data_IF_802964433941
#
_entry.id   IF_802964433941
#
_cell.length_a   1.000
_cell.length_b   1.000
_cell.length_c   1.000
_cell.angle_alpha   90.00
_cell.angle_beta   90.00
_cell.angle_gamma   90.00
#
_symmetry.space_group_name_H-M   'P 1'
#
loop_
_entity.id
_entity.type
_entity.pdbx_description
1 polymer ?
#
# COMPACT_ATOMS: atom_id res chain seq x y z
N UNK A 1 53.05 -48.26 -1.33
CA UNK A 1 51.92 -49.12 -2.09
C UNK A 1 50.82 -48.12 -1.29
N UNK A 2 49.95 -48.59 -2.46
CA UNK A 2 48.44 -48.24 -2.25
C UNK A 2 47.80 -47.52 -1.57
N UNK A 3 47.06 -46.60 -1.95
CA UNK A 3 45.93 -45.88 -2.24
C UNK A 3 44.79 -46.63 -1.36
N UNK A 4 44.16 -45.43 -0.52
CA UNK A 4 42.59 -45.77 -0.45
C UNK A 4 42.31 -44.31 0.11
N UNK A 5 41.14 -44.16 -0.71
CA UNK A 5 40.66 -43.05 -0.48
C UNK A 5 39.59 -42.26 0.13
N UNK A 6 39.19 -41.94 1.21
CA UNK A 6 38.03 -41.08 1.86
C UNK A 6 38.11 -39.44 0.90
N UNK A 7 36.93 -39.22 0.58
CA UNK A 7 36.54 -37.66 0.08
C UNK A 7 35.93 -37.49 1.10
N UNK A 8 36.43 -36.01 1.62
CA UNK A 8 35.56 -34.99 2.24
C UNK A 8 35.09 -34.00 1.34
N UNK A 9 33.90 -33.22 1.24
CA UNK A 9 33.20 -32.51 1.04
C UNK A 9 32.94 -31.80 1.97
N UNK A 10 33.81 -30.09 1.90
CA UNK A 10 33.22 -29.65 2.64
C UNK A 10 33.42 -28.00 2.34
N UNK A 11 32.66 -27.65 0.83
CA UNK A 11 32.95 -26.19 0.39
C UNK A 11 31.39 -25.66 1.24
N UNK A 12 31.95 -24.99 2.38
CA UNK A 12 30.40 -24.11 3.24
C UNK A 12 31.02 -22.53 2.50
N UNK A 13 30.30 -22.30 2.00
CA UNK A 13 30.05 -20.69 0.90
C UNK A 13 29.59 -20.33 2.36
N UNK A 14 30.39 -19.44 3.12
CA UNK A 14 29.92 -18.42 4.21
C UNK A 14 29.33 -17.31 3.45
N UNK A 15 27.96 -17.50 3.76
CA UNK A 15 26.86 -16.49 2.96
C UNK A 15 26.84 -15.34 4.64
N UNK A 16 27.26 -14.15 4.65
CA UNK A 16 27.13 -13.48 5.70
C UNK A 16 25.48 -13.40 6.06
N UNK A 17 25.30 -13.55 7.32
CA UNK A 17 24.37 -13.11 7.95
C UNK A 17 24.50 -11.09 8.50
N UNK A 18 24.17 -10.28 7.34
CA UNK A 18 23.95 -9.02 7.80
C UNK A 18 22.32 -8.87 8.88
N UNK A 19 22.31 -9.25 9.83
CA UNK A 19 21.57 -9.02 11.02
C UNK A 19 21.10 -7.55 10.87
N UNK A 20 20.59 -6.71 10.28
CA UNK A 20 20.05 -5.59 9.98
C UNK A 20 18.44 -6.20 10.82
N UNK A 21 18.01 -6.10 12.23
CA UNK A 21 16.69 -5.90 12.64
C UNK A 21 16.35 -5.19 12.04
N UNK A 22 15.00 -5.30 11.05
CA UNK A 22 13.90 -4.84 10.85
C UNK A 22 13.07 -5.71 10.18
N UNK A 23 12.32 -6.17 11.16
CA UNK A 23 11.13 -6.48 10.78
C UNK A 23 10.67 -7.96 10.15
N UNK A 24 11.03 -9.31 10.64
CA UNK A 24 10.49 -10.32 9.79
C UNK A 24 9.15 -10.35 8.68
N UNK A 25 9.40 -10.12 7.99
CA UNK A 25 8.47 -10.53 6.92
C UNK A 25 9.01 -11.56 6.16
N UNK A 26 8.67 -12.91 6.77
CA UNK A 26 8.11 -13.67 5.18
C UNK A 26 7.17 -13.27 4.36
N UNK A 27 6.83 -13.72 2.81
CA UNK A 27 6.28 -13.00 1.97
C UNK A 27 4.86 -13.33 2.55
N UNK A 28 4.31 -11.95 2.83
CA UNK A 28 3.19 -11.93 3.35
C UNK A 28 2.13 -12.06 2.07
N UNK A 29 1.67 -12.92 1.58
CA UNK A 29 0.79 -12.52 0.85
C UNK A 29 -0.23 -11.13 0.09
N UNK A 30 0.17 -10.73 -0.47
CA UNK A 30 0.36 -8.79 -0.41
C UNK A 30 -1.45 -8.63 -0.06
N UNK A 31 -1.50 -8.16 0.84
CA UNK A 31 -2.94 -7.67 1.65
C UNK A 31 -3.18 -6.39 0.59
N UNK A 32 -4.23 -6.88 -0.38
CA UNK A 32 -4.80 -6.07 -1.19
C UNK A 32 -4.92 -4.66 -0.08
N UNK A 33 -5.16 -3.62 -0.54
CA UNK A 33 -5.72 -2.45 -0.03
C UNK A 33 -7.03 -2.52 -0.21
N UNK A 34 -7.80 -1.59 1.06
CA UNK A 34 -9.33 -1.77 0.48
C UNK A 34 -9.81 -1.00 -0.96
N UNK A 35 -8.99 -0.23 -1.04
CA UNK A 35 -9.10 0.07 -2.95
C UNK A 35 -9.24 -0.58 -3.49
N UNK A 36 -8.26 -1.43 -3.57
CA UNK A 36 -7.29 -2.65 -4.52
C UNK A 36 -8.63 -3.26 -4.58
N UNK A 37 -9.46 -4.24 -3.08
CA UNK A 37 -10.37 -4.96 -3.73
C UNK A 37 -11.30 -4.32 -4.19
N UNK A 38 -12.01 -3.37 -3.98
CA UNK A 38 -13.12 -2.89 -4.51
C UNK A 38 -12.86 -2.51 -5.92
N UNK A 39 -11.80 -1.80 -6.48
CA UNK A 39 -11.43 -1.45 -7.78
C UNK A 39 -10.66 -2.44 -8.71
N UNK A 40 -10.05 -3.08 -8.33
CA UNK A 40 -9.05 -4.28 -9.25
C UNK A 40 -10.53 -4.97 -9.97
N UNK A 41 -10.22 -5.00 -11.40
CA UNK A 41 -11.18 -5.83 -11.77
C UNK A 41 -12.40 -5.25 -12.81
N UNK A 42 -13.08 -3.55 -12.17
CA UNK A 42 -13.61 -2.49 -12.45
C UNK A 42 -13.17 -1.90 -13.80
N UNK A 43 -14.78 -1.75 -14.52
CA UNK A 43 -14.02 -0.81 -15.50
C UNK A 43 -13.46 0.83 -14.99
N UNK A 44 -12.43 1.30 -15.37
CA UNK A 44 -11.73 2.50 -15.30
C UNK A 44 -12.71 4.12 -15.52
N UNK A 45 -13.62 3.43 -16.76
CA UNK A 45 -15.14 4.48 -16.96
C UNK A 45 -15.64 4.73 -15.22
N UNK A 46 -15.89 3.61 -14.73
CA UNK A 46 -16.92 3.66 -13.74
C UNK A 46 -16.10 4.75 -12.71
N UNK A 47 -14.96 4.54 -12.26
CA UNK A 47 -14.20 5.32 -11.33
C UNK A 47 -14.09 6.78 -11.85
N UNK A 48 -13.46 6.95 -12.86
CA UNK A 48 -13.43 8.58 -13.35
C UNK A 48 -15.15 8.92 -13.93
N UNK A 49 -16.27 8.16 -13.84
CA UNK A 49 -17.63 8.84 -14.38
C UNK A 49 -18.14 8.98 -12.55
N UNK A 50 -17.37 8.56 -11.11
CA UNK A 50 -17.80 8.69 -10.26
C UNK A 50 -16.91 9.67 -9.30
N UNK A 51 -15.88 10.11 -9.63
CA UNK A 51 -14.39 10.80 -8.95
C UNK A 51 -13.76 11.75 -9.75
N UNK A 52 -14.09 12.14 -11.45
CA UNK A 52 -13.93 12.65 -12.11
C UNK A 52 -12.46 12.69 -13.20
N UNK A 53 -12.16 13.27 -14.22
CA UNK A 53 -10.78 12.40 -14.94
C UNK A 53 -9.58 12.59 -14.24
N UNK A 54 -8.94 11.50 -14.59
CA UNK A 54 -7.46 11.83 -14.27
C UNK A 54 -6.58 13.22 -14.51
N UNK A 55 -5.60 12.71 -14.07
CA UNK A 55 -4.69 14.19 -14.04
C UNK A 55 -3.23 14.14 -14.96
N UNK A 56 -3.50 12.37 -15.21
CA UNK A 56 -2.03 12.02 -16.56
C UNK A 56 -2.50 10.91 -16.61
N UNK A 57 -2.01 10.47 -18.11
CA UNK A 57 -2.15 9.45 -18.42
C UNK A 57 -0.90 9.22 -19.57
N UNK A 58 -0.36 7.78 -19.25
CA UNK A 58 0.89 7.25 -19.68
C UNK A 58 0.54 6.09 -20.21
N UNK A 59 0.46 5.73 -21.83
CA UNK A 59 0.92 4.37 -22.32
C UNK A 59 1.83 3.72 -21.66
N UNK A 60 1.42 2.52 -21.35
CA UNK A 60 3.07 1.49 -21.03
C UNK A 60 2.28 0.18 -21.78
N UNK A 61 3.02 -0.36 -22.85
CA UNK A 61 2.74 -1.26 -23.97
C UNK A 61 1.60 -1.42 -24.40
N UNK A 62 0.53 -2.48 -23.62
CA UNK A 62 -0.70 -2.89 -23.19
C UNK A 62 -1.79 -2.10 -22.79
N UNK A 63 -1.07 -1.78 -21.83
CA UNK A 63 -1.87 -0.93 -20.57
C UNK A 63 -1.61 0.38 -20.63
N UNK A 64 -2.54 1.29 -19.54
CA UNK A 64 -2.40 2.95 -19.34
C UNK A 64 -2.34 2.61 -17.70
N UNK A 65 -1.11 3.54 -17.65
CA UNK A 65 -1.12 3.92 -16.19
C UNK A 65 -1.88 5.47 -16.02
N UNK A 66 -2.67 5.71 -15.24
CA UNK A 66 -3.28 6.50 -14.81
C UNK A 66 -3.07 7.44 -13.59
N UNK A 67 -3.07 8.16 -13.61
CA UNK A 67 -2.61 9.41 -12.41
C UNK A 67 -3.68 10.31 -11.86
N UNK A 68 -3.99 9.89 -10.94
CA UNK A 68 -5.74 10.61 -10.36
C UNK A 68 -5.42 11.12 -8.75
N UNK A 69 -6.06 12.22 -8.57
CA UNK A 69 -6.35 13.30 -7.15
C UNK A 69 -7.50 13.46 -7.28
N UNK A 70 -8.13 13.53 -5.93
CA UNK A 70 -9.11 14.07 -5.62
C UNK A 70 -9.70 13.79 -4.18
N UNK A 71 -10.53 14.15 -3.58
CA UNK A 71 -11.36 14.04 -2.82
C UNK A 71 -11.05 15.16 -1.57
N UNK A 72 -10.56 16.30 -2.05
CA UNK A 72 -10.45 17.43 -1.59
C UNK A 72 -11.49 17.84 -0.47
N UNK A 73 -10.39 17.53 0.90
CA UNK A 73 -11.21 17.80 2.16
C UNK A 73 -10.30 18.69 3.48
N UNK A 74 -11.26 19.48 3.87
CA UNK A 74 -10.45 20.01 5.48
C UNK A 74 -11.35 19.53 6.29
N UNK A 75 -10.56 18.46 7.10
CA UNK A 75 -11.03 17.90 8.50
C UNK A 75 -9.93 17.57 9.55
N UNK A 76 -10.67 17.68 10.85
CA UNK A 76 -9.82 17.60 12.08
C UNK A 76 -9.50 15.96 12.55
N UNK A 77 -8.39 15.61 11.97
CA UNK A 77 -8.05 14.59 12.77
C UNK A 77 -8.04 14.28 14.39
N UNK A 78 -8.38 13.52 14.90
CA UNK A 78 -8.10 13.74 16.19
C UNK A 78 -7.03 12.97 16.55
N UNK A 79 -7.02 12.76 18.29
CA UNK A 79 -5.56 12.47 18.79
C UNK A 79 -5.37 11.59 18.67
N UNK A 80 -4.25 10.63 18.28
CA UNK A 80 -4.11 9.67 18.81
C UNK A 80 -3.33 8.79 19.93
N UNK A 81 -3.64 7.53 20.43
CA UNK A 81 -2.90 7.40 21.91
C UNK A 81 -2.59 6.34 21.92
N UNK A 82 -1.57 5.61 22.70
CA UNK A 82 -1.09 4.43 22.44
C UNK A 82 -1.97 3.45 23.16
N UNK A 83 -2.25 2.19 22.88
CA UNK A 83 -2.86 1.25 23.65
C UNK A 83 -2.07 0.82 24.52
N UNK A 84 -2.53 1.34 26.30
CA UNK A 84 -1.47 0.83 27.13
C UNK A 84 -1.56 -0.46 27.35
N UNK A 85 -0.77 -1.51 28.35
CA UNK A 85 -0.49 -2.41 28.64
C UNK A 85 -1.91 -2.62 29.34
N UNK A 86 -2.61 -2.29 29.99
CA UNK A 86 -4.08 -2.00 30.58
C UNK A 86 -5.16 -1.35 30.13
N UNK A 87 -5.58 -1.30 28.76
CA UNK A 87 -6.51 -0.79 27.98
C UNK A 87 -6.49 0.78 28.54
N UNK A 88 -5.70 1.33 29.16
CA UNK A 88 -5.66 2.87 29.55
C UNK A 88 -5.34 3.53 28.73
N UNK A 89 -5.07 4.37 28.40
CA UNK A 89 -4.94 5.61 27.13
C UNK A 89 -3.27 5.78 27.32
N UNK A 90 -2.73 5.26 26.58
CA UNK A 90 -1.28 5.38 26.60
C UNK A 90 -0.75 6.74 26.54
N UNK A 91 0.63 6.80 25.95
CA UNK A 91 1.27 8.31 25.44
C UNK A 91 0.74 8.62 24.21
N UNK A 92 0.34 9.62 23.96
CA UNK A 92 -0.04 9.91 22.75
C UNK A 92 1.05 10.29 21.78
N UNK A 93 0.39 9.64 20.74
CA UNK A 93 1.01 9.08 19.24
C UNK A 93 1.17 10.57 18.66
N UNK A 94 0.21 11.31 18.63
CA UNK A 94 -0.34 12.32 17.84
C UNK A 94 -1.33 12.77 17.71
N UNK A 95 -1.03 14.27 18.22
CA UNK A 95 -2.23 15.57 18.55
C UNK A 95 -3.28 15.17 17.97
N UNK A 96 -4.15 16.13 18.13
CA UNK A 96 -5.42 16.55 17.54
C UNK A 96 -5.43 17.55 16.55
N UNK A 97 -5.52 17.48 15.36
CA UNK A 97 -4.83 18.85 14.24
C UNK A 97 -6.05 18.98 13.11
N UNK A 98 -6.12 19.56 12.64
CA UNK A 98 -6.77 20.13 11.51
C UNK A 98 -5.44 20.20 10.26
N UNK A 99 -6.15 18.90 9.39
CA UNK A 99 -5.55 18.91 8.36
C UNK A 99 -6.53 18.92 6.84
N UNK A 100 -5.67 19.50 5.48
CA UNK A 100 -6.47 18.88 4.28
C UNK A 100 -6.22 17.43 3.55
N UNK A 101 -7.25 17.07 3.81
CA UNK A 101 -6.76 15.63 3.43
C UNK A 101 -6.82 15.82 1.58
N UNK A 102 -6.20 14.94 1.08
CA UNK A 102 -6.57 14.41 -0.19
C UNK A 102 -5.86 13.09 -0.56
N UNK A 103 -6.92 12.15 -1.64
CA UNK A 103 -6.11 10.92 -2.29
C UNK A 103 -5.73 10.69 -3.32
N UNK A 104 -4.41 10.18 -3.57
CA UNK A 104 -3.37 10.02 -4.74
C UNK A 104 -3.61 8.83 -4.78
N UNK A 105 -4.12 8.72 -6.33
CA UNK A 105 -4.03 6.56 -6.47
C UNK A 105 -3.49 7.18 -7.97
N UNK A 106 -2.60 5.92 -8.45
CA UNK A 106 -2.61 5.32 -9.43
C UNK A 106 -3.14 4.01 -10.16
N UNK A 107 -3.45 4.49 -10.90
CA UNK A 107 -4.25 3.23 -11.53
C UNK A 107 -3.67 2.60 -13.17
N UNK A 108 -3.67 1.15 -13.13
CA UNK A 108 -3.21 0.45 -14.01
C UNK A 108 -4.27 -0.37 -15.09
N UNK A 109 -4.63 0.07 -16.23
CA UNK A 109 -5.66 0.06 -16.80
C UNK A 109 -5.54 -0.67 -17.66
N UNK A 110 -6.38 -1.91 -18.08
CA UNK A 110 -5.67 -2.97 -19.38
C UNK A 110 -6.59 -2.05 -20.65
N UNK A 111 -5.94 -2.85 -22.07
CA UNK A 111 -6.57 -2.42 -23.40
C UNK A 111 -7.99 -2.41 -23.09
N UNK A 112 -8.71 -3.56 -22.48
CA UNK A 112 -10.30 -3.71 -22.10
C UNK A 112 -11.04 -2.20 -21.17
N UNK A 113 -10.19 -1.69 -20.64
CA UNK A 113 -10.17 -0.52 -19.67
C UNK A 113 -10.68 -0.66 -18.57
N UNK A 114 -10.49 -2.12 -18.20
CA UNK A 114 -10.62 -2.87 -16.55
C UNK A 114 -9.13 -2.33 -16.03
N UNK A 115 -9.38 -1.71 -14.68
CA UNK A 115 -8.48 -1.32 -13.94
C UNK A 115 -7.93 -2.87 -13.12
N UNK A 116 -6.51 -3.03 -13.53
CA UNK A 116 -5.52 -4.17 -13.11
C UNK A 116 -4.85 -4.21 -12.15
N UNK A 117 -4.75 -2.68 -11.76
CA UNK A 117 -3.93 -2.64 -10.49
C UNK A 117 -4.20 -1.27 -9.70
N UNK A 118 -4.57 -1.03 -8.84
CA UNK A 118 -4.50 0.14 -8.06
C UNK A 118 -4.15 0.72 -6.96
N UNK A 119 -2.50 1.43 -6.77
CA UNK A 119 -1.99 1.87 -5.57
C UNK A 119 -2.28 3.58 -4.84
N UNK A 120 -2.21 3.28 -3.63
CA UNK A 120 -1.96 4.99 -3.25
C UNK A 120 -0.58 5.51 -3.13
N UNK A 121 -0.51 6.50 -4.01
CA UNK A 121 0.91 7.07 -4.25
C UNK A 121 1.08 8.09 -2.91
N UNK A 122 0.12 9.27 -2.58
CA UNK A 122 -0.05 9.71 -1.22
C UNK A 122 -1.38 9.65 -1.03
N UNK A 123 -1.40 9.19 0.61
CA UNK A 123 -2.39 9.54 1.77
C UNK A 123 -2.17 10.00 2.74
N UNK A 124 -3.36 10.56 3.68
CA UNK A 124 -3.24 10.99 4.87
C UNK A 124 -3.97 10.12 5.52
N UNK A 125 -3.63 9.70 7.05
CA UNK A 125 -4.61 9.11 7.84
C UNK A 125 -5.67 9.19 7.67
N UNK A 126 -6.64 8.74 7.74
CA UNK A 126 -8.18 9.06 7.72
C UNK A 126 -8.87 9.36 8.70
N UNK A 127 -9.92 10.03 9.13
CA UNK A 127 -10.43 10.26 10.11
C UNK A 127 -11.00 9.01 11.52
N UNK A 128 -11.49 8.25 10.63
CA UNK A 128 -12.35 6.89 11.01
C UNK A 128 -11.50 5.58 10.88
N UNK A 129 -10.55 5.65 9.92
CA UNK A 129 -10.11 3.82 9.08
C UNK A 129 -8.49 4.52 8.95
N UNK A 130 -7.67 3.35 8.84
CA UNK A 130 -6.27 3.24 8.43
C UNK A 130 -5.72 4.32 7.47
N UNK A 131 -6.85 4.69 6.73
CA UNK A 131 -6.22 5.90 5.20
C UNK A 131 -7.61 6.44 4.79
N UNK A 132 -7.11 8.01 4.19
CA UNK A 132 -8.32 8.66 3.69
C UNK A 132 -8.79 7.78 2.71
N UNK A 133 -7.54 7.70 1.57
CA UNK A 133 -8.33 7.13 0.06
C UNK A 133 -9.06 5.32 0.41
N UNK A 134 -8.90 5.16 1.86
CA UNK A 134 -9.36 3.71 1.96
C UNK A 134 -11.07 4.43 1.87
N UNK A 135 -11.00 5.27 2.89
CA UNK A 135 -12.44 6.32 3.30
C UNK A 135 -12.82 6.61 1.92
N UNK A 136 -12.37 6.99 1.20
CA UNK A 136 -13.13 7.93 0.80
C UNK A 136 -13.07 6.85 -0.93
N UNK A 137 -12.63 6.60 -1.37
CA UNK A 137 -12.07 5.65 -2.61
C UNK A 137 -13.19 3.91 -2.17
N UNK A 138 -12.70 3.31 -1.37
CA UNK A 138 -13.50 2.13 -1.01
C UNK A 138 -15.01 2.24 0.05
N UNK A 139 -15.26 3.39 0.33
CA UNK A 139 -16.50 3.76 1.26
C UNK A 139 -18.46 3.36 -0.25
N UNK A 140 -18.82 2.66 0.23
CA UNK A 140 -20.04 2.75 -0.32
C UNK A 140 -20.99 3.54 -0.59
#
# INVERSE_FOLDING_TARGET
>A
MLFRSVTLAAFAIALSACTTSTGGSAPTFAQKSPVETRWVGQSAGIFFAKFGPPLSDTETGSSTVYNWRGGYKKATIPAKFEEGKDGKKGRQISPARSASLSCTVQLVVSSDYKITAVRTVSDRPGVNGPSYCAEFLAAN
#
